data_IF_220296273225
#
_entry.id   IF_220296273225
#
_cell.length_a   1.000
_cell.length_b   1.000
_cell.length_c   1.000
_cell.angle_alpha   90.00
_cell.angle_beta   90.00
_cell.angle_gamma   90.00
#
_symmetry.space_group_name_H-M   'P 1'
#
loop_
_entity.id
_entity.type
_entity.pdbx_description
1 polymer ?
#
# COMPACT_ATOMS: atom_id res chain seq x y z
N UNK A 1 9.58 15.11 -4.20
CA UNK A 1 8.14 14.13 -4.14
C UNK A 1 8.45 12.86 -3.12
N UNK A 2 7.48 12.48 -2.36
CA UNK A 2 7.42 11.79 -1.33
C UNK A 2 6.87 10.07 -1.93
N UNK A 3 7.65 8.65 -2.13
CA UNK A 3 7.22 8.08 -2.94
C UNK A 3 6.05 6.74 -2.17
N UNK A 4 4.87 6.78 -2.46
CA UNK A 4 4.12 6.26 -1.88
C UNK A 4 3.15 5.48 -2.47
N UNK A 5 3.50 3.78 -1.99
CA UNK A 5 2.73 2.52 -1.93
C UNK A 5 1.74 2.77 -1.00
N UNK A 6 0.02 1.73 -1.62
CA UNK A 6 -0.83 1.75 -0.94
C UNK A 6 -0.83 0.35 -1.05
N UNK A 7 -1.46 -0.08 0.38
CA UNK A 7 -2.03 -1.88 0.19
C UNK A 7 -3.08 -1.66 0.84
N UNK A 8 -4.28 -2.31 0.32
CA UNK A 8 -5.24 -2.13 0.13
C UNK A 8 -6.24 -1.59 -0.65
N UNK A 9 -5.36 -1.35 -1.70
CA UNK A 9 -5.79 0.02 -2.69
C UNK A 9 -7.18 0.12 -3.44
N UNK A 10 -7.63 -1.08 -3.35
CA UNK A 10 -8.71 -1.71 -3.75
C UNK A 10 -10.07 -1.31 -3.05
N UNK A 11 -9.74 -1.77 -2.05
CA UNK A 11 -10.33 -1.09 -0.55
C UNK A 11 -11.17 0.14 -0.35
N UNK A 12 -12.06 0.23 0.31
CA UNK A 12 -12.20 1.59 0.67
C UNK A 12 -11.33 2.82 1.13
N UNK A 13 -10.75 2.32 2.25
CA UNK A 13 -9.38 3.11 2.42
C UNK A 13 -8.77 3.42 1.70
N UNK A 14 -8.03 2.66 1.10
CA UNK A 14 -7.08 2.60 -0.45
C UNK A 14 -7.14 3.95 -1.23
N UNK A 15 -8.74 3.35 -1.85
CA UNK A 15 -9.06 4.45 -2.78
C UNK A 15 -9.29 5.58 -2.32
N UNK A 16 -9.71 5.80 -1.08
CA UNK A 16 -9.12 7.55 -0.59
C UNK A 16 -7.98 8.02 -0.53
N UNK A 17 -7.06 6.78 0.05
CA UNK A 17 -5.74 7.01 0.28
C UNK A 17 -4.87 7.79 -1.18
N UNK A 18 -4.98 6.52 -2.61
CA UNK A 18 -4.38 6.93 -4.06
C UNK A 18 -5.74 8.29 -3.93
N UNK A 19 -6.80 8.56 -3.67
CA UNK A 19 -6.99 9.87 -4.43
C UNK A 19 -6.51 10.64 -3.74
N UNK A 20 -6.38 10.92 -2.39
CA UNK A 20 -5.36 12.01 -1.80
C UNK A 20 -4.08 11.80 -2.31
N UNK A 21 -3.18 10.93 -2.15
CA UNK A 21 -2.36 11.01 -2.79
C UNK A 21 -1.92 11.79 -4.06
N UNK A 22 -3.29 11.62 -4.96
CA UNK A 22 -2.85 11.87 -6.42
C UNK A 22 -3.19 13.67 -6.51
N UNK A 23 -3.86 14.26 -5.30
CA UNK A 23 -4.15 15.34 -5.04
C UNK A 23 -3.26 15.61 -4.51
N UNK A 24 -1.80 15.40 -4.10
CA UNK A 24 -1.14 16.22 -3.46
C UNK A 24 0.50 16.51 -3.96
N UNK A 25 0.61 17.42 -4.22
CA UNK A 25 1.82 18.10 -5.13
C UNK A 25 3.12 17.80 -4.68
N UNK A 26 3.24 17.09 -3.53
CA UNK A 26 4.83 16.87 -2.86
C UNK A 26 4.66 15.00 -2.79
N UNK A 27 3.50 14.15 -3.44
CA UNK A 27 3.98 13.11 -3.12
C UNK A 27 3.42 12.20 -4.96
N UNK A 28 3.85 11.24 -4.52
CA UNK A 28 4.20 10.36 -5.87
C UNK A 28 3.36 8.80 -5.56
N UNK A 29 2.29 8.53 -6.17
CA UNK A 29 1.97 7.36 -6.30
C UNK A 29 3.13 6.17 -7.06
N UNK A 30 3.31 5.26 -6.33
CA UNK A 30 4.35 4.49 -7.12
C UNK A 30 3.80 2.77 -6.92
N UNK A 31 2.95 2.24 -5.90
CA UNK A 31 3.40 1.26 -5.72
C UNK A 31 1.69 1.13 -5.58
N UNK A 32 0.14 -0.15 -6.25
CA UNK A 32 -0.67 -0.24 -5.61
C UNK A 32 -0.69 -1.70 -5.04
N UNK A 33 -1.04 -2.74 -3.96
CA UNK A 33 -0.73 -3.37 -3.44
C UNK A 33 -2.25 -4.04 -3.22
N UNK A 34 -2.61 -5.61 -3.64
CA UNK A 34 -3.95 -6.07 -2.75
C UNK A 34 -3.83 -7.39 -2.56
N UNK A 35 -4.48 -8.20 -1.73
CA UNK A 35 -4.35 -9.55 -1.74
C UNK A 35 -4.84 -10.24 -3.43
N UNK A 36 -4.10 -11.76 -3.50
CA UNK A 36 -3.88 -12.57 -4.75
C UNK A 36 -5.24 -12.72 -4.84
N UNK A 37 -6.32 -12.89 -4.46
CA UNK A 37 -7.58 -13.01 -4.37
C UNK A 37 -8.42 -11.41 -5.03
N UNK A 38 -7.84 -10.72 -5.04
CA UNK A 38 -8.25 -9.74 -5.57
C UNK A 38 -8.79 -9.54 -7.35
N UNK A 39 -10.11 -9.32 -7.61
CA UNK A 39 -10.42 -9.34 -8.83
C UNK A 39 -9.90 -8.31 -10.02
N UNK A 40 -9.44 -7.26 -9.00
CA UNK A 40 -8.75 -5.87 -9.88
C UNK A 40 -7.04 -5.82 -9.93
N UNK A 41 -6.82 -7.05 -10.04
CA UNK A 41 -5.14 -7.42 -10.07
C UNK A 41 -5.13 -7.24 -11.36
N UNK A 42 -4.05 -6.42 -11.73
CA UNK A 42 -3.32 -5.73 -12.73
C UNK A 42 -4.47 -4.78 -13.79
N UNK A 43 -5.02 -4.00 -13.55
CA UNK A 43 -5.46 -2.63 -13.03
C UNK A 43 -5.18 -1.62 -13.08
N UNK A 44 -5.53 -0.62 -13.50
CA UNK A 44 -4.54 0.89 -12.97
C UNK A 44 -5.64 1.13 -11.84
N UNK A 45 -4.34 1.52 -10.83
CA UNK A 45 -4.79 2.31 -9.22
C UNK A 45 -5.38 2.83 -9.72
N UNK A 46 -5.37 4.27 -10.43
CA UNK A 46 -6.71 4.70 -10.83
C UNK A 46 -7.51 5.13 -11.55
N UNK A 47 -7.91 4.02 -11.80
CA UNK A 47 -8.70 3.26 -12.39
C UNK A 47 -10.55 4.15 -12.59
N UNK A 48 -10.93 3.47 -11.05
CA UNK A 48 -11.79 3.70 -10.53
C UNK A 48 -12.46 5.47 -10.26
N UNK A 49 -11.20 6.54 -10.42
CA UNK A 49 -11.44 8.06 -10.61
C UNK A 49 -11.60 8.18 -11.86
N UNK A 50 -11.27 7.13 -13.32
CA UNK A 50 -11.21 7.62 -14.44
C UNK A 50 -10.08 8.17 -14.78
N UNK A 51 -8.91 7.80 -14.27
CA UNK A 51 -7.45 8.83 -14.20
C UNK A 51 -6.39 7.65 -14.79
N UNK A 52 -5.80 7.31 -15.45
CA UNK A 52 -3.92 6.80 -15.50
C UNK A 52 -3.57 7.16 -14.67
N UNK A 53 -3.07 6.53 -13.31
CA UNK A 53 -1.77 6.55 -12.95
C UNK A 53 -0.15 5.98 -13.49
N UNK A 54 -0.31 5.17 -14.34
CA UNK A 54 0.69 4.02 -14.80
C UNK A 54 1.03 3.22 -13.39
N UNK A 55 0.78 3.07 -12.49
CA UNK A 55 0.89 2.04 -10.99
C UNK A 55 -0.41 1.21 -11.24
N UNK A 56 -0.23 -0.27 -11.45
CA UNK A 56 -0.93 -1.46 -11.65
C UNK A 56 -1.04 -1.86 -10.51
N UNK A 57 -2.37 -2.45 -10.16
CA UNK A 57 -2.56 -3.31 -8.86
C UNK A 57 -1.63 -4.76 -8.77
N UNK A 58 -0.86 -4.41 -7.71
CA UNK A 58 -0.42 -6.61 -7.88
C UNK A 58 -0.62 -7.32 -6.37
N UNK A 59 -0.82 -8.15 -6.21
CA UNK A 59 -0.38 -8.98 -5.43
C UNK A 59 0.86 -9.12 -4.69
N UNK A 60 2.22 -9.25 -5.54
CA UNK A 60 3.67 -8.91 -5.27
C UNK A 60 3.54 -7.98 -4.40
N UNK A 61 4.29 -8.05 -3.37
CA UNK A 61 4.60 -7.03 -2.41
C UNK A 61 5.70 -6.23 -2.26
N UNK A 62 6.71 -7.33 -2.99
CA UNK A 62 8.16 -6.46 -3.49
C UNK A 62 7.76 -5.70 -4.37
N UNK A 63 7.35 -6.00 -5.85
CA UNK A 63 7.16 -5.41 -6.74
C UNK A 63 6.12 -4.15 -6.21
N UNK A 64 5.41 -3.92 -5.56
CA UNK A 64 4.59 -3.18 -4.88
C UNK A 64 5.28 -2.05 -4.39
N UNK A 65 6.36 -2.67 -3.19
CA UNK A 65 7.31 -1.71 -2.88
C UNK A 65 8.42 -1.39 -3.44
N UNK A 66 8.60 -1.61 -4.67
CA UNK A 66 9.78 -1.26 -5.41
C UNK A 66 9.73 0.04 -6.11
N UNK A 67 10.64 0.60 -5.31
CA UNK A 67 11.24 2.91 -5.60
C UNK A 67 10.04 3.25 -4.54
N UNK A 68 9.23 2.26 -3.53
CA UNK A 68 8.49 3.17 -2.33
C UNK A 68 9.40 3.78 -1.16
N UNK A 69 9.33 4.97 -0.75
CA UNK A 69 10.05 5.13 0.26
C UNK A 69 9.02 5.02 1.35
N UNK A 70 7.92 4.92 1.64
CA UNK A 70 6.72 4.94 2.18
C UNK A 70 4.94 4.06 1.79
N UNK A 71 4.90 3.09 2.69
CA UNK A 71 4.10 2.15 2.64
C UNK A 71 2.96 2.54 3.90
N UNK A 72 1.83 3.04 3.08
CA UNK A 72 0.41 3.05 3.74
C UNK A 72 -0.44 1.99 3.67
N UNK A 73 -0.61 1.41 5.06
CA UNK A 73 -1.74 -0.18 5.11
C UNK A 73 -2.68 0.32 6.53
N UNK A 74 -3.95 -0.12 5.87
CA UNK A 74 -4.89 -0.27 6.54
C UNK A 74 -6.17 -1.31 5.94
N UNK A 75 -4.49 -2.35 5.66
CA UNK A 75 -5.39 -3.55 5.96
C UNK A 75 -5.93 -4.55 6.87
N UNK A 76 -5.21 -5.85 6.95
CA UNK A 76 -5.73 -6.58 8.45
C UNK A 76 -4.61 -7.10 8.66
N UNK A 77 -4.48 -7.51 10.27
CA UNK A 77 -2.90 -7.35 11.09
C UNK A 77 -2.27 -8.33 10.21
N UNK A 78 -2.61 -9.66 9.51
CA UNK A 78 -2.16 -10.60 9.03
C UNK A 78 -0.91 -10.29 8.20
N UNK A 79 -2.35 -9.01 7.07
CA UNK A 79 -1.26 -8.27 6.12
C UNK A 79 -0.11 -7.28 6.35
N UNK A 80 -0.83 -6.76 7.26
CA UNK A 80 0.48 -5.92 7.55
C UNK A 80 1.84 -6.50 8.23
N UNK A 81 2.07 -7.72 8.96
CA UNK A 81 2.51 -8.50 9.34
C UNK A 81 4.01 -8.63 8.23
N UNK A 82 3.33 -9.08 7.08
CA UNK A 82 3.67 -10.04 5.58
C UNK A 82 4.41 -8.38 5.15
N UNK A 83 3.83 -7.35 5.12
CA UNK A 83 3.98 -5.97 4.55
C UNK A 83 5.49 -5.30 5.26
N UNK A 84 5.27 -5.77 6.60
CA UNK A 84 6.31 -5.25 7.95
C UNK A 84 7.87 -6.23 7.08
N UNK A 85 7.62 -7.29 6.74
CA UNK A 85 8.96 -8.29 6.92
C UNK A 85 9.46 -7.94 5.18
N UNK A 86 9.03 -7.23 4.16
CA UNK A 86 9.43 -6.75 3.42
C UNK A 86 9.49 -5.38 3.24
N UNK A 87 9.02 -4.63 3.96
CA UNK A 87 9.38 -3.42 3.85
C UNK A 87 10.62 -2.76 5.04
N UNK A 88 10.77 -4.02 6.03
CA UNK A 88 12.05 -4.17 6.60
C UNK A 88 13.21 -4.32 6.03
N UNK A 89 13.56 -5.17 4.73
CA UNK A 89 14.30 -5.84 4.02
C UNK A 89 14.43 -4.84 2.98
N UNK A 90 13.35 -3.96 2.83
CA UNK A 90 13.79 -2.49 1.20
C UNK A 90 13.90 -1.36 2.10
N UNK A 91 14.07 -1.23 3.07
CA UNK A 91 14.44 -0.06 3.56
C UNK A 91 13.22 1.15 3.70
N UNK A 92 11.79 0.51 3.20
CA UNK A 92 10.40 1.21 3.22
C UNK A 92 9.69 1.02 4.56
N UNK A 93 9.53 2.91 5.20
CA UNK A 93 8.89 3.24 5.64
C UNK A 93 7.42 2.77 6.24
N UNK A 94 6.84 2.81 6.80
CA UNK A 94 5.39 2.01 6.84
C UNK A 94 5.35 3.12 8.17
N UNK A 95 3.48 2.98 7.64
CA UNK A 95 2.19 4.04 8.38
C UNK A 95 1.22 2.98 8.23
N UNK A 96 1.22 2.64 9.59
CA UNK A 96 0.07 1.59 9.93
C UNK A 96 -1.22 2.33 10.71
N UNK A 97 -2.40 2.22 10.22
CA UNK A 97 -3.14 2.76 10.11
C UNK A 97 -4.23 1.33 10.69
N UNK A 98 -3.45 0.02 10.01
CA UNK A 98 -4.40 -1.21 10.77
C UNK A 98 -4.95 -0.92 12.03
N UNK A 99 -6.05 -1.75 12.48
CA UNK A 99 -6.45 -1.95 13.99
C UNK A 99 -6.74 -3.22 14.25
N UNK A 100 -6.38 -3.43 15.42
CA UNK A 100 -6.70 -5.35 15.92
C UNK A 100 -5.68 -5.97 15.76
N UNK A 101 -4.51 -5.24 15.74
CA UNK A 101 -3.44 -5.75 16.27
C UNK A 101 -3.09 -6.67 17.53
N UNK A 102 -2.58 -7.92 17.93
CA UNK A 102 -2.18 -8.86 18.94
C UNK A 102 -0.87 -8.13 19.57
N UNK A 103 -0.33 -8.20 21.31
CA UNK A 103 0.28 -7.04 21.85
C UNK A 103 1.42 -8.08 21.43
N UNK A 104 2.06 -9.67 20.81
CA UNK A 104 3.20 -10.06 19.60
C UNK A 104 3.23 -9.20 18.54
N UNK A 105 2.34 -9.06 18.18
CA UNK A 105 2.53 -7.86 16.40
C UNK A 105 2.52 -6.85 16.64
N UNK A 106 1.72 -6.08 17.91
CA UNK A 106 2.51 -4.92 18.08
C UNK A 106 4.05 -4.43 18.98
N UNK A 107 4.45 -5.77 19.61
CA UNK A 107 6.03 -6.27 19.74
C UNK A 107 6.94 -5.89 18.25
N UNK A 108 6.42 -6.72 17.43
CA UNK A 108 6.90 -6.84 16.03
C UNK A 108 7.34 -5.65 15.02
N UNK A 109 6.16 -3.96 15.61
CA UNK A 109 6.73 -3.14 15.48
C UNK A 109 7.26 -1.86 15.63
N UNK A 110 8.69 -2.65 16.96
CA UNK A 110 9.24 -1.53 17.32
C UNK A 110 10.97 -1.87 17.08
#
# INVERSE_FOLDING_TARGET
>A
MMKIAIAGATGRMGKMLIEAVLNCSDAELVGALEHESCPLLGEDAGAFLGKKTGVVTTSDIAKALTGAEFLIDFTRPEGTMAHLAIAQKTGCKMIIGTTGLSNTQIESLK
#
